data_IF_443961985262
#
_entry.id   IF_443961985262
#
_cell.length_a   1.000
_cell.length_b   1.000
_cell.length_c   1.000
_cell.angle_alpha   90.00
_cell.angle_beta   90.00
_cell.angle_gamma   90.00
#
_symmetry.space_group_name_H-M   'P 1'
#
loop_
_entity.id
_entity.type
_entity.pdbx_description
1 polymer ?
#
# COMPACT_ATOMS: atom_id res chain seq x y z
N UNK A 1 -22.86 -9.43 16.73
CA UNK A 1 -21.69 -10.31 16.07
C UNK A 1 -20.92 -9.22 15.31
N UNK A 2 -19.39 -9.39 15.23
CA UNK A 2 -18.53 -8.31 14.50
C UNK A 2 -18.58 -8.98 13.23
N UNK A 3 -18.68 -7.86 12.71
CA UNK A 3 -19.01 -7.79 11.47
C UNK A 3 -18.23 -8.61 10.50
N UNK A 4 -18.46 -9.17 9.39
CA UNK A 4 -17.81 -10.53 8.40
C UNK A 4 -16.76 -9.81 7.58
N UNK A 5 -16.84 -8.49 7.30
CA UNK A 5 -16.50 -7.37 6.27
C UNK A 5 -16.06 -5.95 6.69
N UNK A 6 -15.34 -5.45 6.03
CA UNK A 6 -15.06 -4.04 5.95
C UNK A 6 -13.92 -4.36 5.28
N UNK A 7 -12.98 -2.96 5.71
CA UNK A 7 -11.59 -2.75 5.30
C UNK A 7 -10.68 -2.56 5.99
N UNK A 8 -9.65 -3.11 5.35
CA UNK A 8 -8.25 -2.13 6.27
C UNK A 8 -7.69 -1.22 5.18
N UNK A 9 -7.00 -0.35 6.04
CA UNK A 9 -6.35 0.90 4.67
C UNK A 9 -5.01 1.05 5.91
N UNK A 10 -3.86 0.90 5.08
CA UNK A 10 -2.62 1.40 5.53
C UNK A 10 -1.87 2.79 4.64
N UNK A 11 -2.20 3.75 5.20
CA UNK A 11 -1.92 5.50 4.19
C UNK A 11 -0.40 4.92 4.02
N UNK A 12 -0.32 6.26 2.71
CA UNK A 12 1.19 5.75 2.41
C UNK A 12 2.48 6.70 3.69
N UNK A 13 2.06 7.70 4.66
CA UNK A 13 2.63 7.77 5.83
C UNK A 13 2.16 6.93 7.22
N UNK A 14 1.69 5.53 6.41
CA UNK A 14 1.74 4.85 7.64
C UNK A 14 0.67 4.63 8.66
N UNK A 15 -0.44 5.35 8.75
CA UNK A 15 -0.99 5.23 9.43
C UNK A 15 -2.28 4.22 9.46
N UNK A 16 -2.86 3.21 10.01
CA UNK A 16 -3.31 2.18 10.07
C UNK A 16 -5.10 2.47 10.35
N UNK A 17 -6.05 2.06 9.62
CA UNK A 17 -7.41 2.34 10.37
C UNK A 17 -8.63 1.17 9.62
N UNK A 18 -9.50 0.99 10.33
CA UNK A 18 -10.10 -0.03 9.87
C UNK A 18 -11.82 0.46 9.89
N UNK A 19 -12.94 -0.42 8.71
CA UNK A 19 -13.92 0.53 8.41
C UNK A 19 -14.76 -0.98 8.60
N UNK A 20 -16.39 -1.08 8.96
CA UNK A 20 -16.96 -2.11 8.84
C UNK A 20 -17.29 -2.76 10.32
N UNK A 21 -17.19 -4.30 10.13
CA UNK A 21 -16.96 -5.05 11.30
C UNK A 21 -15.65 -5.23 11.73
N UNK A 22 -14.60 -4.93 11.20
CA UNK A 22 -13.05 -5.32 11.18
C UNK A 22 -12.57 -4.66 12.26
N UNK A 23 -11.88 -5.34 13.62
CA UNK A 23 -11.20 -4.68 14.74
C UNK A 23 -10.32 -4.72 14.47
N UNK A 24 -9.22 -3.73 14.43
CA UNK A 24 -8.09 -3.80 14.59
C UNK A 24 -7.34 -4.28 15.86
N UNK A 25 -6.47 -4.74 16.31
CA UNK A 25 -5.68 -5.38 17.22
C UNK A 25 -4.52 -4.48 17.61
N UNK A 26 -4.46 -3.85 18.86
CA UNK A 26 -2.91 -3.01 18.94
C UNK A 26 -1.78 -3.93 18.67
N UNK A 27 -1.00 -3.50 19.24
CA UNK A 27 0.38 -4.47 18.64
C UNK A 27 1.55 -4.95 17.98
N UNK A 28 0.78 -4.88 16.49
CA UNK A 28 2.56 -4.65 15.32
C UNK A 28 2.52 -3.92 14.52
N UNK A 29 3.53 -3.58 14.86
CA UNK A 29 4.10 -2.04 14.21
C UNK A 29 3.82 -2.66 12.51
N UNK A 30 3.12 -1.23 11.86
CA UNK A 30 2.48 -0.96 10.50
C UNK A 30 3.31 0.06 10.20
N UNK A 31 3.86 -0.37 8.82
CA UNK A 31 5.02 0.52 7.78
C UNK A 31 3.93 0.71 6.53
N UNK A 32 3.94 1.77 6.08
CA UNK A 32 3.97 1.78 3.90
C UNK A 32 4.99 1.31 3.68
N UNK A 33 4.84 0.38 2.37
CA UNK A 33 5.75 0.51 1.57
C UNK A 33 6.73 1.62 1.16
N UNK A 34 8.23 1.27 1.58
CA UNK A 34 9.31 2.13 1.30
C UNK A 34 10.17 1.93 -0.40
N UNK A 35 10.25 2.83 -1.05
CA UNK A 35 10.86 2.85 -2.66
C UNK A 35 12.23 3.63 -2.38
N UNK A 36 13.28 3.43 -3.14
CA UNK A 36 13.79 4.51 -3.64
C UNK A 36 14.63 4.19 -5.18
N UNK A 37 14.49 5.16 -6.22
CA UNK A 37 14.80 5.79 -6.88
C UNK A 37 15.92 6.24 -7.32
N UNK A 38 17.03 5.76 -7.73
CA UNK A 38 18.37 6.78 -8.09
C UNK A 38 18.13 7.11 -9.29
N UNK A 39 18.56 8.73 -9.73
CA UNK A 39 18.30 9.19 -11.32
C UNK A 39 18.99 10.43 -11.52
N UNK A 40 19.11 10.46 -12.67
CA UNK A 40 19.60 12.36 -12.33
C UNK A 40 18.85 12.79 -11.73
N UNK A 41 19.22 14.13 -11.25
CA UNK A 41 18.83 15.12 -10.71
C UNK A 41 18.01 15.80 -11.87
N UNK A 42 16.98 16.41 -11.26
CA UNK A 42 16.23 17.48 -11.83
C UNK A 42 15.10 16.38 -13.27
N UNK A 43 15.33 15.58 -13.21
CA UNK A 43 14.66 14.46 -14.58
C UNK A 43 13.44 13.96 -14.00
N UNK A 44 12.79 14.44 -15.35
CA UNK A 44 11.14 13.80 -14.82
C UNK A 44 10.61 12.86 -14.55
N UNK A 45 9.70 12.60 -13.54
CA UNK A 45 9.55 11.03 -13.75
C UNK A 45 8.14 10.86 -14.33
N UNK A 46 7.42 9.54 -14.25
CA UNK A 46 6.07 9.11 -13.88
C UNK A 46 6.50 7.89 -12.91
N UNK A 47 5.29 7.60 -11.87
CA UNK A 47 4.81 6.62 -11.19
C UNK A 47 3.48 5.56 -11.81
N UNK A 48 3.48 4.55 -11.69
CA UNK A 48 2.15 3.64 -12.01
C UNK A 48 2.24 3.07 -10.94
N UNK A 49 1.07 3.07 -9.68
CA UNK A 49 0.79 2.19 -8.86
C UNK A 49 0.38 1.15 -9.51
N UNK A 50 -0.53 0.01 -9.14
CA UNK A 50 -1.17 -1.47 -8.94
C UNK A 50 -2.62 -0.82 -9.49
N UNK A 51 -2.82 -1.30 -10.42
CA UNK A 51 -4.59 -1.01 -10.67
C UNK A 51 -5.47 -1.65 -9.62
N UNK A 52 -6.65 -1.71 -9.06
CA UNK A 52 -7.62 -1.97 -7.95
C UNK A 52 -8.00 -3.58 -8.38
N UNK A 53 -7.56 -4.19 -7.26
CA UNK A 53 -8.00 -5.68 -7.61
C UNK A 53 -7.39 -6.36 -7.88
N UNK A 54 -5.93 -5.84 -8.47
CA UNK A 54 -4.65 -6.46 -9.31
C UNK A 54 -3.77 -7.26 -8.18
N UNK A 55 -3.86 -6.97 -6.80
CA UNK A 55 -2.35 -7.57 -5.76
C UNK A 55 -3.84 -7.92 -4.65
N UNK A 56 -2.88 -9.39 -4.81
CA UNK A 56 -3.47 -10.20 -3.53
C UNK A 56 -2.80 -10.24 -2.18
N UNK A 57 -3.11 -10.22 -0.87
CA UNK A 57 -2.76 -10.63 0.02
C UNK A 57 -3.17 -12.06 0.34
N UNK A 58 -2.54 -13.45 0.62
CA UNK A 58 -2.76 -14.28 1.61
C UNK A 58 -2.45 -14.58 2.74
N UNK A 59 -2.91 -15.55 3.07
CA UNK A 59 -2.58 -16.36 4.45
C UNK A 59 -3.65 -17.95 4.35
N UNK A 60 -2.74 -19.42 4.32
CA UNK A 60 -3.67 -20.42 3.91
C UNK A 60 -4.04 -19.91 2.99
N UNK A 61 -5.47 -20.06 3.40
CA UNK A 61 -6.54 -20.57 1.87
C UNK A 61 -7.71 -19.13 1.57
N UNK A 62 -7.10 -18.33 2.56
CA UNK A 62 -7.76 -16.91 2.54
C UNK A 62 -7.15 -16.20 1.82
N UNK A 63 -7.62 -15.11 1.00
CA UNK A 63 -7.14 -13.83 0.45
C UNK A 63 -7.74 -12.80 0.35
N UNK A 64 -7.01 -11.78 0.01
CA UNK A 64 -8.13 -10.14 0.06
C UNK A 64 -7.45 -9.64 -0.79
N UNK A 65 -7.85 -9.46 -1.69
CA UNK A 65 -7.62 -8.23 -2.79
C UNK A 65 -7.58 -6.53 -2.60
N UNK A 66 -6.33 -5.61 -2.58
CA UNK A 66 -5.96 -4.77 -2.57
C UNK A 66 -6.42 -3.55 -3.15
N UNK A 67 -6.51 -2.67 -3.10
CA UNK A 67 -7.59 -1.36 -3.55
C UNK A 67 -7.05 0.09 -3.37
N UNK A 68 -7.48 1.13 -3.86
CA UNK A 68 -6.72 2.65 -3.35
C UNK A 68 -5.22 2.46 -3.05
N UNK A 69 -4.36 2.39 -3.69
CA UNK A 69 -2.97 2.67 -3.91
C UNK A 69 -3.00 4.44 -3.65
N UNK A 70 -2.23 4.60 -2.77
CA UNK A 70 -1.95 5.76 -2.92
C UNK A 70 -0.36 5.80 -2.27
N UNK A 71 -0.01 7.15 -3.21
CA UNK A 71 1.80 7.34 -2.65
C UNK A 71 2.16 8.97 -2.45
N UNK A 72 3.55 8.60 -1.42
CA UNK A 72 3.86 10.03 -0.86
C UNK A 72 4.02 11.19 -1.88
N UNK A 73 4.26 11.10 -3.07
CA UNK A 73 4.71 12.31 -4.34
C UNK A 73 3.61 11.98 -5.36
N UNK A 74 3.56 12.88 -6.07
CA UNK A 74 2.77 12.89 -6.87
C UNK A 74 3.19 11.85 -8.37
N UNK A 75 2.04 11.14 -8.84
CA UNK A 75 2.54 9.99 -9.60
C UNK A 75 3.08 10.20 -11.08
N UNK A 76 2.52 11.82 -11.46
CA UNK A 76 3.13 12.95 -12.94
C UNK A 76 3.80 14.00 -12.90
N UNK A 77 4.46 14.32 -13.15
CA UNK A 77 4.61 15.77 -13.12
C UNK A 77 5.84 16.12 -11.61
N UNK A 78 5.99 14.87 -10.95
CA UNK A 78 7.22 14.98 -10.48
C UNK A 78 8.98 15.21 -10.87
N UNK A 79 9.77 15.76 -9.92
CA UNK A 79 11.26 15.77 -10.76
C UNK A 79 12.02 14.63 -9.45
N UNK A 80 12.91 14.00 -10.22
CA UNK A 80 13.86 12.89 -9.25
C UNK A 80 14.70 14.21 -8.11
N UNK A 81 14.44 13.94 -7.03
CA UNK A 81 15.49 14.88 -6.15
C UNK A 81 15.46 16.35 -6.52
N UNK A 82 15.27 17.18 -5.84
CA UNK A 82 15.32 18.51 -5.75
C UNK A 82 16.45 18.69 -4.68
N UNK A 83 17.54 18.48 -5.25
CA UNK A 83 19.05 18.57 -4.88
C UNK A 83 19.86 17.43 -4.52
N UNK A 84 19.40 16.23 -4.98
CA UNK A 84 19.77 14.47 -4.58
C UNK A 84 19.45 13.67 -6.03
N UNK A 85 20.52 13.22 -6.30
CA UNK A 85 20.27 11.69 -7.40
C UNK A 85 19.27 10.87 -7.20
N UNK A 86 18.19 11.02 -6.12
CA UNK A 86 17.59 9.80 -5.69
C UNK A 86 15.85 10.43 -5.05
N UNK A 87 14.99 9.73 -5.48
CA UNK A 87 13.72 10.20 -4.70
C UNK A 87 13.47 8.95 -4.05
N UNK A 88 13.08 9.27 -2.79
CA UNK A 88 12.38 8.48 -1.83
C UNK A 88 10.95 8.29 -1.46
N UNK A 89 10.12 7.74 -1.82
CA UNK A 89 8.65 7.58 -1.68
C UNK A 89 8.23 6.40 -0.99
N UNK A 90 6.50 6.29 -0.20
CA UNK A 90 6.06 5.28 0.24
C UNK A 90 4.57 5.17 -0.52
N UNK A 91 4.38 4.01 -0.50
CA UNK A 91 3.18 3.43 -1.29
C UNK A 91 2.18 2.88 0.49
N UNK A 92 0.90 3.27 0.42
CA UNK A 92 0.04 2.53 0.91
C UNK A 92 -1.11 2.12 0.12
N UNK A 93 -2.23 1.28 0.97
CA UNK A 93 -3.00 0.85 0.23
C UNK A 93 -4.30 0.39 1.05
N UNK A 94 -5.76 0.22 0.56
CA UNK A 94 -6.85 -0.87 1.30
C UNK A 94 -6.93 -2.05 1.32
N UNK A 95 -7.18 -3.44 2.06
CA UNK A 95 -7.58 -4.52 1.74
C UNK A 95 -9.29 -4.65 1.99
N UNK A 96 -9.16 -5.15 0.89
CA UNK A 96 -10.72 -5.42 1.21
C UNK A 96 -11.31 -6.72 1.80
N UNK A 97 -11.98 -6.66 2.90
CA UNK A 97 -12.17 -7.73 3.38
C UNK A 97 -13.75 -8.38 3.17
N UNK A 98 -13.94 -9.37 2.01
CA UNK A 98 -15.45 -9.77 2.52
C UNK A 98 -16.07 -11.07 2.93
N UNK A 99 -14.91 -11.39 4.09
CA UNK A 99 -15.25 -12.63 4.65
C UNK A 99 -14.59 -12.78 5.83
N UNK A 100 -14.83 -13.22 6.75
CA UNK A 100 -14.83 -13.05 8.33
C UNK A 100 -12.72 -13.64 8.39
N UNK A 101 -11.92 -12.84 8.52
CA UNK A 101 -10.30 -13.04 8.59
C UNK A 101 -10.39 -14.42 9.29
N UNK A 102 -9.23 -15.53 8.81
CA UNK A 102 -9.05 -16.23 9.70
C UNK A 102 -7.75 -15.73 10.13
N UNK A 103 -7.31 -15.87 11.95
CA UNK A 103 -6.24 -15.53 12.41
C UNK A 103 -4.85 -15.44 11.88
N UNK A 104 -4.16 -14.56 11.20
CA UNK A 104 -2.82 -15.32 10.60
C UNK A 104 -2.42 -13.72 9.98
N UNK A 105 -1.18 -13.96 9.75
CA UNK A 105 -0.03 -13.16 8.65
C UNK A 105 -0.62 -13.27 7.37
N UNK A 106 -1.06 -12.18 6.87
CA UNK A 106 -1.86 -11.87 5.24
C UNK A 106 -0.43 -11.31 4.67
N UNK A 107 0.36 -11.63 3.93
CA UNK A 107 1.13 -11.43 3.07
C UNK A 107 1.20 -11.42 1.21
N UNK A 108 1.92 -11.10 0.41
CA UNK A 108 2.14 -10.34 -0.69
C UNK A 108 2.95 -9.07 -1.20
N UNK A 109 3.41 -9.44 -2.85
CA UNK A 109 4.04 -7.90 -2.93
C UNK A 109 3.23 -8.06 -4.13
N UNK A 110 3.87 -6.15 -4.50
CA UNK A 110 3.23 -5.72 -5.70
C UNK A 110 4.39 -4.74 -5.97
N UNK A 111 4.21 -4.63 -7.55
CA UNK A 111 5.19 -3.74 -8.37
C UNK A 111 4.73 -2.28 -8.92
N UNK A 112 5.55 -1.85 -8.42
CA UNK A 112 5.71 -0.32 -9.01
C UNK A 112 6.46 0.29 -10.20
N UNK A 113 6.17 1.02 -11.60
CA UNK A 113 6.98 1.10 -12.34
C UNK A 113 7.18 2.62 -12.00
N UNK A 114 8.79 2.75 -12.50
CA UNK A 114 8.91 4.18 -12.52
C UNK A 114 9.76 4.58 -14.14
N UNK A 115 9.46 5.54 -14.94
CA UNK A 115 10.01 5.98 -15.93
C UNK A 115 10.51 7.65 -15.82
#
# INVERSE_FOLDING_TARGET
>A
SPGSSGTVTVTHAGARSSAGGIILKDGSAVAAASFTVIGTNNSSYTIALPGNNTVTISSGGNNFNLTNFTCSVPLTGGKLGAGNDSLTFTVGATAIITSTPAPGSYSGSFNVTVN
#
